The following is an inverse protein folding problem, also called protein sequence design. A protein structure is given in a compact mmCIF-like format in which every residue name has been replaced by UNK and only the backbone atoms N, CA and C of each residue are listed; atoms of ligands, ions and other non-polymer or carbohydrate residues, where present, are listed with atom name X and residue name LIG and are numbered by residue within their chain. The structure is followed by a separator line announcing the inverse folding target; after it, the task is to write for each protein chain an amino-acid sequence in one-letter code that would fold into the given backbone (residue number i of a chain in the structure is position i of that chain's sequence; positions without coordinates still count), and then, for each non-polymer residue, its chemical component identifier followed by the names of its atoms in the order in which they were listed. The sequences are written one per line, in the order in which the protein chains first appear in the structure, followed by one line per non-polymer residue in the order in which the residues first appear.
data_IF_862126329891
#
_entry.id   IF_862126329891
#
_cell.length_a   1.000
_cell.length_b   1.000
_cell.length_c   1.000
_cell.angle_alpha   90.00
_cell.angle_beta   90.00
_cell.angle_gamma   90.00
#
_symmetry.space_group_name_H-M   'P 1'
#
loop_
_entity.id
_entity.type
_entity.pdbx_description
1 polymer ?
#
# COMPACT_ATOMS: atom_id res chain seq x y z
N UNK A 1 19.76 -6.84 20.65
CA UNK A 1 18.71 -7.55 20.90
C UNK A 1 18.43 -7.95 19.52
N UNK A 2 17.71 -9.39 19.54
CA UNK A 2 16.78 -9.52 18.13
C UNK A 2 15.57 -9.24 18.37
N UNK A 3 14.69 -8.73 17.09
CA UNK A 3 13.69 -8.23 16.46
C UNK A 3 12.81 -9.18 15.66
N UNK A 4 11.65 -8.54 15.28
CA UNK A 4 11.27 -9.28 14.19
C UNK A 4 11.95 -8.51 12.68
N UNK A 5 12.69 -8.01 12.84
CA UNK A 5 13.41 -7.63 11.75
C UNK A 5 15.00 -7.55 11.63
N UNK A 6 15.41 -8.56 12.55
CA UNK A 6 16.91 -9.14 12.76
C UNK A 6 17.27 -9.40 11.08
N UNK A 7 16.82 -10.44 11.10
CA UNK A 7 17.22 -11.04 9.52
C UNK A 7 17.10 -10.32 8.13
N UNK A 8 15.95 -9.61 8.09
CA UNK A 8 16.14 -8.63 7.22
C UNK A 8 17.48 -7.47 7.48
N UNK A 9 17.51 -7.02 8.36
CA UNK A 9 18.69 -6.73 9.17
C UNK A 9 20.06 -6.84 8.80
N UNK A 10 19.90 -8.50 8.79
CA UNK A 10 21.44 -9.24 8.32
C UNK A 10 21.71 -8.90 6.78
N UNK A 11 20.70 -8.56 5.71
CA UNK A 11 20.86 -8.61 4.57
C UNK A 11 21.02 -7.36 4.04
N UNK A 12 20.24 -6.19 4.60
CA UNK A 12 20.49 -4.97 4.45
C UNK A 12 21.16 -3.77 5.05
N UNK A 13 21.50 -4.52 6.13
CA UNK A 13 22.32 -3.62 6.91
C UNK A 13 21.54 -2.89 7.82
N UNK A 14 22.46 -1.76 9.05
CA UNK A 14 21.50 -1.01 9.96
C UNK A 14 21.02 -0.29 9.37
N UNK A 15 21.63 0.61 8.61
CA UNK A 15 21.65 1.97 7.93
C UNK A 15 20.22 1.57 6.97
N UNK A 16 19.93 1.19 6.24
CA UNK A 16 18.66 0.45 5.24
C UNK A 16 17.73 0.32 6.23
N UNK A 17 17.74 -0.32 6.95
CA UNK A 17 16.61 -0.65 8.10
C UNK A 17 16.16 0.85 8.55
N UNK A 18 17.09 1.57 9.63
CA UNK A 18 16.53 2.76 9.72
C UNK A 18 15.98 3.83 8.67
N UNK A 19 16.46 3.64 7.60
CA UNK A 19 15.84 4.14 6.57
C UNK A 19 14.43 3.81 6.04
N UNK A 20 13.87 2.22 5.93
CA UNK A 20 12.75 2.16 6.02
C UNK A 20 12.14 2.27 6.86
N UNK A 21 12.81 2.05 8.38
CA UNK A 21 11.27 2.83 9.50
C UNK A 21 11.30 4.41 9.91
N UNK A 22 11.75 4.62 8.81
CA UNK A 22 11.83 6.36 8.84
C UNK A 22 10.49 6.77 7.83
N UNK A 23 10.54 5.37 6.71
CA UNK A 23 9.78 5.87 5.35
C UNK A 23 8.43 5.94 5.63
N UNK A 24 7.89 6.71 4.56
CA UNK A 24 6.49 6.77 4.20
C UNK A 24 5.61 6.36 3.01
N UNK A 25 5.13 5.32 2.98
CA UNK A 25 4.67 4.62 1.72
C UNK A 25 3.33 4.92 1.35
N UNK A 26 2.67 5.40 0.43
CA UNK A 26 1.48 5.14 -0.12
C UNK A 26 0.77 3.89 -0.95
N UNK A 27 0.13 3.48 -0.78
CA UNK A 27 -0.56 2.06 -1.56
C UNK A 27 -1.97 2.75 -1.73
N UNK A 28 -2.02 2.88 -3.17
CA UNK A 28 -3.15 3.30 -3.72
C UNK A 28 -3.67 2.00 -4.80
N UNK A 29 -4.79 1.47 -3.83
CA UNK A 29 -5.49 0.44 -4.50
C UNK A 29 -5.11 -1.31 -3.81
N UNK A 30 -6.23 -1.66 -2.68
CA UNK A 30 -5.81 -2.58 -1.95
C UNK A 30 -6.33 -3.86 -2.57
N UNK A 31 -6.56 -4.13 -3.48
CA UNK A 31 -6.85 -5.47 -4.02
C UNK A 31 -6.05 -6.45 -4.45
N UNK A 32 -5.59 -7.00 -5.41
CA UNK A 32 -4.79 -8.71 -5.42
C UNK A 32 -3.45 -8.17 -5.33
N UNK A 33 -3.22 -7.36 -5.87
CA UNK A 33 -1.43 -6.97 -5.73
C UNK A 33 -1.51 -5.75 -4.85
N UNK A 34 -2.02 -5.11 -4.74
CA UNK A 34 -2.00 -3.93 -3.52
C UNK A 34 -2.08 -4.49 -1.88
N UNK A 35 -2.88 -5.63 -1.78
CA UNK A 35 -2.86 -6.28 -0.52
C UNK A 35 -1.84 -7.12 -0.19
N UNK A 36 -1.31 -7.58 -1.15
CA UNK A 36 0.18 -8.28 -0.60
C UNK A 36 1.16 -7.59 -0.52
N UNK A 37 1.43 -5.91 -1.50
CA UNK A 37 2.45 -5.47 -1.73
C UNK A 37 2.43 -4.69 0.02
N UNK A 38 0.91 -4.55 0.43
CA UNK A 38 0.77 -3.86 1.94
C UNK A 38 1.55 -4.87 3.07
N UNK A 39 1.54 -5.75 2.76
CA UNK A 39 1.83 -6.91 3.63
C UNK A 39 3.47 -6.98 3.81
N UNK A 40 4.03 -7.11 2.67
CA UNK A 40 5.88 -6.94 1.85
C UNK A 40 5.93 -5.62 2.75
N UNK A 41 5.31 -4.44 2.26
CA UNK A 41 6.31 -3.56 3.26
C UNK A 41 6.09 -3.27 4.97
N UNK A 42 5.31 -3.95 5.29
CA UNK A 42 4.86 -4.13 7.18
C UNK A 42 6.24 -4.90 7.53
N UNK A 43 6.36 -6.41 6.85
CA UNK A 43 7.00 -6.87 6.99
C UNK A 43 8.11 -6.92 7.32
N UNK A 44 8.51 -5.91 6.02
CA UNK A 44 10.26 -5.10 5.40
C UNK A 44 10.77 -4.31 6.40
N UNK A 45 9.96 -3.37 7.26
CA UNK A 45 9.90 -2.75 8.52
C UNK A 45 9.78 -1.11 7.78
N UNK A 46 8.74 -0.97 6.71
CA UNK A 46 8.27 0.15 6.74
C UNK A 46 7.42 1.01 7.55
N UNK A 47 8.14 2.39 8.42
CA UNK A 47 7.46 3.32 9.25
C UNK A 47 6.29 3.61 9.05
N UNK A 48 5.71 3.92 8.30
CA UNK A 48 4.35 4.99 7.84
C UNK A 48 3.82 3.89 6.63
N UNK A 49 2.15 3.87 6.72
CA UNK A 49 1.76 3.04 5.35
C UNK A 49 0.37 4.03 5.38
N UNK A 50 -0.01 4.63 4.08
CA UNK A 50 -0.81 5.31 3.61
C UNK A 50 -1.79 4.11 2.58
N UNK A 51 -3.27 3.95 3.02
CA UNK A 51 -3.91 2.72 2.29
C UNK A 51 -4.78 3.65 1.57
N UNK A 52 -5.50 3.48 0.34
CA UNK A 52 -6.53 4.34 -0.18
C UNK A 52 -7.21 3.34 -0.88
N UNK A 53 -8.46 3.20 -0.55
CA UNK A 53 -9.46 2.22 -1.89
C UNK A 53 -10.98 2.44 -0.87
N UNK A 54 -11.79 2.29 -2.18
CA UNK A 54 -12.83 2.57 -1.72
C UNK A 54 -14.06 1.65 -1.01
N UNK A 55 -13.35 0.16 -1.63
CA UNK A 55 -14.37 -0.89 -1.72
C UNK A 55 -14.42 -1.44 -0.30
N UNK A 56 -15.02 -2.17 -0.16
CA UNK A 56 -15.25 -3.48 0.75
C UNK A 56 -14.94 -4.80 0.27
N UNK A 57 -14.96 -5.74 0.74
CA UNK A 57 -14.03 -7.18 0.45
C UNK A 57 -15.81 -7.80 -0.05
N UNK A 58 -15.62 -8.66 -1.03
CA UNK A 58 -16.72 -8.97 -1.58
C UNK A 58 -15.88 -10.91 -1.72
N UNK A 59 -17.28 -11.26 -1.53
CA UNK A 59 -16.61 -12.79 -1.46
C UNK A 59 -16.04 -13.33 -2.45
N UNK A 60 -16.32 -13.06 -4.07
CA UNK A 60 -15.29 -12.97 -4.86
C UNK A 60 -14.27 -12.90 -4.95
N UNK A 61 -13.25 -12.00 -3.64
CA UNK A 61 -11.97 -12.04 -3.74
C UNK A 61 -11.09 -12.65 -3.35
N UNK A 62 -11.96 -13.99 -2.46
CA UNK A 62 -11.17 -14.53 -1.57
C UNK A 62 -10.04 -15.40 -2.54
N UNK A 63 -10.84 -15.64 -3.86
CA UNK A 63 -9.17 -16.48 -4.48
C UNK A 63 -8.10 -15.94 -4.84
N UNK A 64 -8.25 -14.38 -4.66
CA UNK A 64 -6.42 -13.91 -4.97
C UNK A 64 -6.08 -13.07 -4.23
N UNK A 65 -6.90 -12.40 -3.26
CA UNK A 65 -6.86 -10.93 -2.09
C UNK A 65 -6.72 -11.49 -1.11
N UNK A 66 -5.33 -10.83 -0.40
CA UNK A 66 -4.71 -11.88 0.61
C UNK A 66 -5.96 -10.75 2.27
N UNK A 67 -6.42 -9.70 1.91
CA UNK A 67 -7.66 -8.88 3.30
C UNK A 67 -8.74 -9.86 3.32
N UNK A 68 -9.05 -10.83 1.45
CA UNK A 68 -10.60 -11.51 1.69
C UNK A 68 -10.07 -12.83 2.79
N UNK A 69 -11.38 -12.69 3.55
CA UNK A 69 -12.17 -14.09 3.83
C UNK A 69 -12.88 -14.28 4.52
N UNK A 70 -13.70 -15.15 4.59
CA UNK A 70 -15.01 -15.14 4.91
C UNK A 70 -15.39 -14.47 6.49
N UNK A 71 -14.49 -14.26 7.16
CA UNK A 71 -14.64 -12.74 8.41
C UNK A 71 -14.48 -11.34 8.09
N UNK A 72 -13.64 -10.93 6.79
CA UNK A 72 -14.20 -9.88 6.32
C UNK A 72 -15.10 -9.18 5.48
N UNK A 73 -15.35 -10.48 4.62
CA UNK A 73 -16.42 -9.69 3.88
C UNK A 73 -17.57 -8.35 4.47
N UNK A 74 -17.65 -7.76 3.59
CA UNK A 74 -18.59 -6.58 3.76
C UNK A 74 -17.79 -5.48 4.60
N UNK A 75 -16.81 -5.88 4.78
CA UNK A 75 -15.65 -4.55 5.69
C UNK A 75 -14.95 -3.58 4.95
N UNK A 76 -14.32 -2.64 4.90
CA UNK A 76 -13.47 -1.67 3.97
C UNK A 76 -12.07 -2.25 4.07
N UNK A 77 -12.08 -2.86 2.97
CA UNK A 77 -10.33 -3.63 2.60
C UNK A 77 -8.84 -2.83 2.82
N UNK A 78 -9.76 -1.30 3.26
CA UNK A 78 -8.06 -0.35 4.11
C UNK A 78 -8.25 -0.85 5.47
N UNK A 79 -9.73 -0.98 6.28
CA UNK A 79 -9.63 -1.49 7.69
C UNK A 79 -8.98 -2.50 8.03
N UNK A 80 -9.40 -3.69 7.52
CA UNK A 80 -9.07 -5.21 7.22
C UNK A 80 -7.64 -4.83 7.07
N UNK A 81 -6.99 -3.98 5.99
CA UNK A 81 -5.18 -4.19 6.00
C UNK A 81 -4.33 -3.41 7.09
N UNK A 82 -5.52 -2.24 7.77
CA UNK A 82 -4.78 -1.47 8.85
C UNK A 82 -5.02 -2.82 9.72
N UNK A 83 -5.71 -3.38 10.43
CA UNK A 83 -5.31 -4.46 11.46
C UNK A 83 -4.75 -5.39 11.23
N UNK A 84 -3.90 -5.95 10.18
CA UNK A 84 -3.40 -7.05 9.40
C UNK A 84 -1.80 -6.09 10.06
N UNK A 85 -1.96 -5.01 9.53
CA UNK A 85 -0.41 -4.31 9.33
C UNK A 85 0.34 -4.13 11.35
N UNK A 86 -1.23 -3.84 12.02
CA UNK A 86 -1.45 -3.98 13.19
C UNK A 86 -0.88 -4.90 13.92
N UNK A 87 -1.25 -6.16 13.46
CA UNK A 87 -1.34 -7.43 13.92
C UNK A 87 0.66 -8.09 13.38
N UNK A 88 1.37 -7.73 12.29
CA UNK A 88 2.46 -7.46 11.66
C UNK A 88 3.32 -6.52 12.72
N UNK A 89 2.73 -5.34 13.15
CA UNK A 89 3.71 -4.56 13.72
C UNK A 89 2.99 -3.32 14.12
N UNK A 90 2.43 -3.49 15.62
CA UNK A 90 1.43 -2.30 16.09
C UNK A 90 2.09 -0.72 16.11
N UNK A 91 3.46 -0.87 15.76
CA UNK A 91 4.01 0.67 15.88
C UNK A 91 4.12 1.09 14.06
N UNK A 92 3.44 0.49 13.61
CA UNK A 92 3.34 1.11 11.94
C UNK A 92 2.79 2.16 12.07
N UNK A 93 2.47 3.23 11.41
CA UNK A 93 1.37 4.18 11.29
C UNK A 93 0.96 3.97 10.12
N UNK A 94 -0.49 3.85 10.30
CA UNK A 94 -1.23 3.65 9.37
C UNK A 94 -2.28 4.45 9.07
N UNK A 95 -2.61 5.54 8.22
CA UNK A 95 -3.80 6.41 7.58
C UNK A 95 -4.40 5.78 6.39
N UNK A 96 -5.80 6.04 6.51
CA UNK A 96 -6.66 5.36 5.67
C UNK A 96 -7.43 5.96 5.21
N UNK A 97 -7.88 5.62 4.02
CA UNK A 97 -8.40 6.37 3.22
C UNK A 97 -9.70 5.70 2.24
N UNK A 98 -10.55 5.86 2.31
CA UNK A 98 -12.45 5.02 1.90
C UNK A 98 -12.19 5.84 0.86
N UNK A 99 -11.52 6.05 -0.31
CA UNK A 99 -11.76 7.09 -1.49
C UNK A 99 -11.57 6.11 -2.25
N UNK A 100 -11.70 6.72 -3.30
CA UNK A 100 -11.19 6.05 -4.94
C UNK A 100 -10.30 7.51 -5.50
N UNK A 101 -8.98 7.17 -5.95
CA UNK A 101 -8.20 8.20 -6.43
C UNK A 101 -8.52 8.17 -7.97
N UNK A 102 -8.96 9.66 -8.36
CA UNK A 102 -9.72 10.03 -9.78
C UNK A 102 -9.14 11.55 -9.41
N UNK A 103 -9.24 12.18 -10.97
CA UNK A 103 -8.86 13.32 -11.01
C UNK A 103 -9.50 14.18 -9.69
N UNK A 104 -10.78 13.79 -9.68
CA UNK A 104 -11.87 14.96 -8.60
C UNK A 104 -11.16 14.61 -7.44
N UNK A 105 -10.56 13.94 -7.19
CA UNK A 105 -9.98 13.65 -5.41
C UNK A 105 -8.66 13.51 -5.19
N UNK A 106 -7.78 13.75 -6.58
CA UNK A 106 -6.08 13.70 -6.29
C UNK A 106 -6.01 15.13 -5.57
N UNK A 107 -6.51 16.03 -5.55
CA UNK A 107 -6.49 17.02 -4.38
C UNK A 107 -6.20 16.92 -2.67
N UNK A 108 -6.85 15.36 -2.43
CA UNK A 108 -6.50 15.43 -1.38
C UNK A 108 -5.50 14.46 -0.76
N UNK A 109 -4.65 13.98 -1.31
CA UNK A 109 -3.65 14.11 -1.18
C UNK A 109 -2.23 14.52 -1.48
N UNK A 110 -0.98 15.23 -0.41
CA UNK A 110 -0.17 15.54 -0.55
C UNK A 110 0.91 14.79 -1.03
N UNK A 111 1.30 14.31 -2.12
CA UNK A 111 2.44 13.63 -2.44
C UNK A 111 3.92 13.87 -1.91
N UNK A 112 4.17 15.40 -1.20
CA UNK A 112 5.62 15.16 -0.92
C UNK A 112 5.36 14.56 0.18
N UNK A 113 4.51 14.37 0.78
CA UNK A 113 4.74 13.60 2.28
C UNK A 113 5.61 12.41 2.20
N UNK A 114 5.15 11.62 0.96
CA UNK A 114 5.58 10.17 0.80
C UNK A 114 7.27 10.12 0.26
N UNK A 115 7.85 9.08 0.52
CA UNK A 115 8.81 8.40 -0.01
C UNK A 115 8.54 7.80 -0.98
N UNK A 116 7.88 7.21 -1.40
CA UNK A 116 7.41 6.38 -2.14
C UNK A 116 5.85 6.03 -2.56
N UNK A 117 5.28 6.00 -3.85
CA UNK A 117 4.07 5.95 -4.15
C UNK A 117 4.39 4.42 -5.32
N UNK A 118 2.89 3.79 -4.54
CA UNK A 118 2.81 2.28 -5.25
C UNK A 118 1.17 2.30 -6.02
N UNK A 119 1.46 2.28 -7.34
CA UNK A 119 0.19 2.44 -7.91
C UNK A 119 -0.24 0.57 -8.30
N UNK A 120 -1.50 0.19 -7.38
CA UNK A 120 -1.92 -0.54 -7.57
C UNK A 120 -3.44 -0.59 -7.97
N UNK A 121 -3.95 0.61 -8.55
CA UNK A 121 -5.38 0.89 -9.47
C UNK A 121 -5.48 0.23 -10.58
N UNK A 122 -6.11 -0.42 -11.13
CA UNK A 122 -7.15 -1.25 -12.05
C UNK A 122 -7.58 -0.58 -13.02
N UNK A 123 -7.98 0.75 -12.75
CA UNK A 123 -8.51 2.05 -14.07
C UNK A 123 -7.34 2.49 -14.32
N UNK A 124 -7.29 2.96 -15.55
CA UNK A 124 -6.65 3.48 -16.34
C UNK A 124 -6.86 5.04 -16.14
N UNK A 125 -8.35 5.73 -15.87
CA UNK A 125 -8.20 7.07 -15.38
C UNK A 125 -7.64 7.27 -14.25
N UNK A 126 -7.68 6.28 -13.53
CA UNK A 126 -6.75 6.35 -12.08
C UNK A 126 -5.56 6.06 -12.18
N UNK A 127 -4.89 5.63 -12.99
CA UNK A 127 -3.50 4.90 -13.41
C UNK A 127 -2.91 6.53 -14.01
N UNK A 128 -3.15 6.93 -14.98
CA UNK A 128 -2.98 8.27 -15.70
C UNK A 128 -3.00 9.51 -14.42
N UNK A 129 -3.88 9.82 -13.50
CA UNK A 129 -3.77 10.87 -12.57
C UNK A 129 -2.81 10.70 -11.67
N UNK A 130 -2.70 9.35 -10.90
CA UNK A 130 -1.66 8.96 -10.04
C UNK A 130 -0.10 9.33 -10.87
N UNK A 131 0.35 9.19 -12.16
CA UNK A 131 1.21 9.11 -12.86
C UNK A 131 1.84 10.73 -13.14
N UNK A 132 1.15 11.47 -13.87
CA UNK A 132 1.04 13.02 -13.43
C UNK A 132 1.21 13.22 -11.94
N UNK A 133 0.16 12.65 -11.07
CA UNK A 133 0.79 13.51 -9.84
C UNK A 133 2.36 13.21 -9.43
N UNK A 134 2.18 12.02 -9.29
CA UNK A 134 3.45 11.74 -8.68
C UNK A 134 4.65 12.35 -9.80
N UNK A 135 4.62 12.41 -10.44
CA UNK A 135 5.85 12.97 -11.38
C UNK A 135 6.12 14.36 -11.34
N UNK A 136 4.15 14.74 -11.31
CA UNK A 136 4.91 16.28 -10.62
C UNK A 136 6.13 16.53 -9.30
N UNK A 137 5.85 15.85 -8.66
CA UNK A 137 6.35 16.12 -7.73
C UNK A 137 7.97 15.13 -7.03
N UNK A 138 8.17 15.29 -8.46
CA UNK A 138 9.24 14.47 -9.01
C UNK A 138 9.92 12.47 -8.43
N UNK A 139 8.55 12.15 -8.10
CA UNK A 139 8.80 10.66 -7.04
C UNK A 139 8.85 9.71 -8.30
N UNK A 140 9.70 8.50 -7.97
CA UNK A 140 9.92 7.57 -8.45
C UNK A 140 8.55 6.82 -7.55
N UNK A 141 8.14 6.02 -9.00
CA UNK A 141 6.86 5.61 -9.10
C UNK A 141 7.25 3.83 -9.26
N UNK A 142 6.10 3.05 -7.97
CA UNK A 142 5.94 1.35 -8.55
C UNK A 142 4.94 1.68 -9.13
N UNK A 143 4.59 0.51 -10.32
CA UNK A 143 3.80 0.45 -10.97
C UNK A 143 3.41 -1.14 -10.82
N UNK A 144 2.31 -1.97 -10.45
CA UNK A 144 1.74 -3.14 -10.13
C UNK A 144 1.52 -3.08 -12.26
N UNK A 145 1.49 -4.24 -12.77
CA UNK A 145 1.09 -4.87 -13.68
C UNK A 145 0.04 -6.13 -13.70
N UNK A 146 -1.03 -6.21 -13.69
CA UNK A 146 -1.85 -7.54 -13.37
C UNK A 146 -1.65 -8.62 -14.71
N UNK A 147 -1.82 -7.64 -15.76
CA UNK A 147 -1.80 -9.03 -17.06
C UNK A 147 -0.71 -8.41 -17.97
N UNK A 148 -0.67 -9.01 -18.66
CA UNK A 148 0.12 -8.51 -20.27
C UNK A 148 -0.25 -8.04 -21.15
N UNK A 149 -1.94 -7.98 -21.04
CA UNK A 149 -2.96 -7.00 -21.77
C UNK A 149 -2.60 -5.78 -21.84
N UNK A 150 -1.56 -5.28 -21.13
CA UNK A 150 -1.32 -3.62 -21.31
C UNK A 150 -0.56 -3.18 -22.21
N UNK A 151 0.15 -4.33 -22.86
CA UNK A 151 1.73 -4.69 -24.39
C UNK A 151 1.16 -4.19 -25.35
#
# INVERSE_FOLDING_TARGET
MQDQYSRTQLLLGKEAMEKLHNSRVAVFGIGGVGGYTVEALARSGVGALDLIDDDKVCLTNLNRQIVATRKTVGQYKVDVAEQRVHEIDPNIKVTTYKIFFTPETQDQFDFTQYDYVVDAIDTVTGKIALVVKAKAVSYTHLRAHETDSYL
#
